data_IF_650100840846
#
_entry.id   IF_650100840846
#
_cell.length_a   1.000
_cell.length_b   1.000
_cell.length_c   1.000
_cell.angle_alpha   90.00
_cell.angle_beta   90.00
_cell.angle_gamma   90.00
#
_symmetry.space_group_name_H-M   'P 1'
#
loop_
_entity.id
_entity.type
_entity.pdbx_description
1 polymer ?
#
# COMPACT_ATOMS: atom_id res chain seq x y z
N UNK A 1 3.87 9.42 -3.60
CA UNK A 1 5.21 9.91 -3.43
C UNK A 1 5.83 8.83 -4.81
N UNK A 2 6.28 7.64 -4.45
CA UNK A 2 7.54 6.77 -5.41
C UNK A 2 6.91 6.19 -6.84
N UNK A 3 6.23 6.99 -8.13
CA UNK A 3 5.86 6.65 -8.99
C UNK A 3 6.95 6.98 -10.34
N UNK A 4 6.61 8.25 -9.79
CA UNK A 4 8.27 9.45 -10.75
C UNK A 4 6.64 9.88 -11.52
N UNK A 5 5.41 9.92 -11.29
CA UNK A 5 4.39 10.52 -12.38
C UNK A 5 3.14 10.86 -11.30
N UNK A 6 2.35 11.35 -11.93
CA UNK A 6 0.89 11.84 -11.06
C UNK A 6 -0.19 10.73 -10.80
N UNK A 7 -0.78 10.70 -9.98
CA UNK A 7 -1.30 9.15 -9.68
C UNK A 7 -2.98 9.83 -10.00
N UNK A 8 -3.58 9.36 -11.04
CA UNK A 8 -4.78 10.31 -11.56
C UNK A 8 -5.76 9.03 -12.49
N UNK A 9 -6.84 9.10 -12.87
CA UNK A 9 -7.93 8.47 -13.09
C UNK A 9 -7.29 7.00 -14.17
N UNK A 10 -6.04 7.06 -15.22
CA UNK A 10 -6.18 6.15 -16.20
C UNK A 10 -4.91 5.43 -14.97
N UNK A 11 -4.15 5.83 -14.05
CA UNK A 11 -3.21 4.98 -13.59
C UNK A 11 -3.73 4.79 -12.21
N UNK A 12 -4.46 5.09 -11.57
CA UNK A 12 -4.95 4.78 -9.83
C UNK A 12 -4.77 3.33 -9.77
N UNK A 13 -5.25 2.20 -10.22
CA UNK A 13 -5.26 0.98 -10.43
C UNK A 13 -3.68 0.12 -10.04
N UNK A 14 -2.69 1.13 -11.15
CA UNK A 14 -1.82 0.85 -11.27
C UNK A 14 -0.35 0.73 -9.81
N UNK A 15 -1.09 1.95 -9.49
CA UNK A 15 -0.16 2.33 -8.42
C UNK A 15 -0.81 1.68 -7.07
N UNK A 16 -2.44 1.45 -7.08
CA UNK A 16 -2.78 0.53 -5.80
C UNK A 16 -2.36 -0.35 -5.57
N UNK A 17 -2.09 -1.45 -7.03
CA UNK A 17 -1.27 -2.68 -7.08
C UNK A 17 0.03 -2.31 -6.73
N UNK A 18 1.01 -1.52 -6.97
CA UNK A 18 2.31 -1.48 -6.66
C UNK A 18 2.70 -1.56 -5.32
N UNK A 19 1.43 -0.56 -4.75
CA UNK A 19 1.76 -0.31 -3.05
C UNK A 19 1.96 -1.91 -2.57
N UNK A 20 0.31 -2.78 -2.96
CA UNK A 20 -0.13 -3.88 -2.30
C UNK A 20 1.11 -4.87 -2.50
N UNK A 21 1.92 -5.10 -3.91
CA UNK A 21 3.17 -5.90 -4.23
C UNK A 21 4.21 -5.45 -3.03
N UNK A 22 4.48 -4.12 -2.91
CA UNK A 22 5.39 -3.76 -2.18
C UNK A 22 5.26 -4.29 -0.62
N UNK A 23 4.13 -4.05 -0.94
CA UNK A 23 3.28 -4.47 1.15
C UNK A 23 3.37 -6.37 1.21
N UNK A 24 3.00 -6.55 0.55
CA UNK A 24 3.29 -7.99 0.44
C UNK A 24 4.26 -8.71 0.40
N UNK A 25 5.92 -7.90 -0.39
CA UNK A 25 6.89 -8.37 -0.69
C UNK A 25 8.01 -8.33 0.42
N UNK A 26 7.41 -7.10 1.06
CA UNK A 26 8.25 -6.67 2.34
C UNK A 26 7.73 -7.50 3.82
N UNK A 27 6.88 -7.88 3.53
CA UNK A 27 6.31 -8.57 4.86
C UNK A 27 6.63 -9.83 4.31
N UNK A 28 6.67 -10.54 3.16
CA UNK A 28 7.15 -12.44 3.08
C UNK A 28 8.78 -11.95 3.12
N UNK A 29 9.58 -11.43 2.66
CA UNK A 29 11.25 -11.37 2.88
C UNK A 29 11.13 -10.82 4.58
N UNK A 30 10.61 -10.21 5.02
CA UNK A 30 10.44 -9.46 6.66
C UNK A 30 10.10 -10.90 7.19
N UNK A 31 9.45 -11.91 7.16
CA UNK A 31 9.09 -13.14 7.85
C UNK A 31 10.10 -14.33 7.45
N UNK A 32 10.53 -13.95 6.15
CA UNK A 32 11.57 -15.19 5.76
C UNK A 32 13.00 -15.12 6.20
N UNK A 33 13.37 -13.70 6.27
CA UNK A 33 14.73 -12.80 6.93
C UNK A 33 15.08 -12.80 8.37
N UNK A 34 13.37 -12.83 9.19
CA UNK A 34 13.71 -12.62 10.77
C UNK A 34 14.60 -14.30 11.62
N UNK A 35 14.25 -15.44 11.18
CA UNK A 35 15.07 -16.10 11.93
C UNK A 35 16.67 -16.13 11.72
N UNK A 36 17.58 -15.88 10.04
CA UNK A 36 18.95 -15.56 10.01
C UNK A 36 18.86 -14.30 10.64
N UNK A 37 18.85 -13.25 10.87
CA UNK A 37 18.65 -12.71 11.87
C UNK A 37 18.97 -12.47 13.29
N UNK A 38 18.32 -13.68 13.65
CA UNK A 38 18.75 -13.38 15.15
C UNK A 38 19.54 -14.52 15.56
N UNK A 39 19.87 -15.46 14.24
CA UNK A 39 20.94 -16.69 14.63
C UNK A 39 22.18 -15.59 14.26
N UNK A 40 22.40 -14.32 13.20
CA UNK A 40 23.26 -13.43 13.10
C UNK A 40 23.80 -12.96 14.78
N UNK A 41 22.74 -12.41 15.07
CA UNK A 41 22.52 -11.45 16.47
C UNK A 41 23.29 -12.22 17.89
N UNK A 42 22.83 -13.50 17.72
CA UNK A 42 23.41 -14.80 18.96
C UNK A 42 22.27 -15.38 19.28
N UNK A 43 20.94 -15.34 18.75
CA UNK A 43 19.57 -15.91 19.28
C UNK A 43 18.70 -15.20 19.39
N UNK A 44 17.66 -15.69 20.50
CA UNK A 44 16.17 -14.87 20.81
C UNK A 44 16.17 -14.52 21.84
N UNK A 45 17.16 -13.16 22.06
CA UNK A 45 16.85 -12.74 23.68
C UNK A 45 16.78 -10.97 23.91
N UNK A 46 16.10 -10.32 24.68
CA UNK A 46 15.56 -9.40 25.06
C UNK A 46 16.73 -8.46 24.47
N UNK A 47 18.27 -8.33 24.29
CA UNK A 47 19.34 -7.22 24.06
C UNK A 47 19.15 -8.13 22.23
N UNK A 48 19.06 -8.96 22.24
CA UNK A 48 19.10 -8.89 20.02
C UNK A 48 17.71 -8.05 20.19
N UNK A 49 16.74 -7.85 20.53
CA UNK A 49 15.26 -6.82 20.05
C UNK A 49 15.92 -5.30 19.94
N UNK A 50 16.76 -4.82 21.00
CA UNK A 50 17.77 -3.43 21.65
C UNK A 50 18.47 -3.61 20.08
N UNK A 51 19.37 -4.06 20.19
CA UNK A 51 20.45 -4.14 18.86
C UNK A 51 19.90 -4.52 17.51
N UNK A 52 18.64 -4.92 17.17
CA UNK A 52 17.85 -4.85 16.18
C UNK A 52 17.45 -3.56 16.00
N UNK A 53 16.79 -2.46 17.12
CA UNK A 53 16.29 -1.48 17.07
C UNK A 53 17.33 -0.79 16.77
N UNK A 54 18.66 0.04 17.25
CA UNK A 54 19.79 0.89 17.38
C UNK A 54 20.94 -0.42 16.59
N UNK A 55 20.45 -0.99 15.41
CA UNK A 55 22.11 -1.98 15.12
C UNK A 55 23.45 -0.93 14.87
N UNK A 56 23.26 0.72 14.32
CA UNK A 56 24.68 1.87 14.68
C UNK A 56 25.08 1.34 15.66
N UNK A 57 24.59 1.38 17.15
CA UNK A 57 25.16 1.80 18.61
C UNK A 57 25.37 0.36 18.74
N UNK A 58 25.09 -0.93 18.26
CA UNK A 58 25.68 -2.17 18.47
C UNK A 58 26.52 -2.40 17.99
N UNK A 59 27.15 -1.72 16.66
CA UNK A 59 28.22 -2.38 16.23
C UNK A 59 29.23 -1.17 16.82
N UNK A 60 28.76 0.40 17.36
CA UNK A 60 29.96 0.94 18.41
C UNK A 60 30.72 0.21 19.37
N UNK A 61 29.85 -0.16 19.97
CA UNK A 61 29.55 -1.41 20.95
C UNK A 61 30.67 -2.59 20.71
N UNK A 62 30.47 -3.27 19.54
CA UNK A 62 31.13 -4.64 19.53
C UNK A 62 30.43 -5.63 19.71
N UNK A 63 28.99 -5.59 19.71
CA UNK A 63 27.96 -6.46 20.13
C UNK A 63 27.33 -7.16 18.64
N UNK A 64 27.79 -6.34 17.56
CA UNK A 64 27.21 -6.71 16.10
C UNK A 64 28.88 -7.23 15.23
N UNK A 65 28.53 -7.85 14.62
CA UNK A 65 29.59 -8.00 13.07
C UNK A 65 29.08 -6.81 12.39
N UNK A 66 29.78 -6.88 10.92
CA UNK A 66 29.44 -5.92 9.92
C UNK A 66 28.35 -6.50 9.34
N UNK A 67 28.28 -8.14 9.00
CA UNK A 67 27.55 -8.92 8.42
C UNK A 67 25.86 -8.59 9.14
N UNK A 68 25.99 -8.42 10.30
CA UNK A 68 24.91 -8.68 11.65
C UNK A 68 24.22 -7.33 11.35
N UNK A 69 25.13 -6.48 11.31
CA UNK A 69 24.55 -4.97 10.89
C UNK A 69 23.81 -4.63 9.53
N UNK A 70 24.34 -5.19 8.55
CA UNK A 70 23.53 -4.78 7.20
C UNK A 70 22.33 -5.69 7.46
N UNK A 71 22.30 -7.26 8.03
CA UNK A 71 21.47 -8.15 8.19
C UNK A 71 20.09 -7.37 8.99
N UNK A 72 20.46 -6.60 10.03
CA UNK A 72 19.32 -5.78 11.06
C UNK A 72 19.12 -4.68 10.26
N UNK A 73 20.07 -3.41 10.03
CA UNK A 73 19.23 -2.56 9.04
C UNK A 73 18.85 -3.37 7.42
N UNK A 74 19.02 -4.06 6.66
CA UNK A 74 17.50 -4.92 6.04
C UNK A 74 16.24 -4.77 6.55
N UNK A 75 16.17 -6.08 7.42
CA UNK A 75 15.11 -6.04 8.54
C UNK A 75 14.02 -4.71 8.86
N UNK A 76 14.80 -3.35 9.61
CA UNK A 76 14.84 -2.30 9.81
C UNK A 76 13.63 -1.82 8.52
N UNK A 77 14.76 -1.24 7.58
CA UNK A 77 14.35 -1.25 6.20
C UNK A 77 13.05 -2.04 5.83
N UNK A 78 12.90 -2.82 5.82
CA UNK A 78 12.01 -3.86 4.98
C UNK A 78 10.54 -3.59 6.24
N UNK A 79 10.94 -3.47 8.02
CA UNK A 79 9.72 -3.36 8.23
C UNK A 79 8.95 -1.58 7.98
N UNK A 80 9.81 -0.39 7.95
CA UNK A 80 9.74 0.67 7.57
C UNK A 80 8.78 0.50 6.41
N UNK A 81 9.17 -0.04 5.14
CA UNK A 81 8.47 -0.14 4.10
C UNK A 81 7.10 -0.61 4.32
N UNK A 82 7.04 -1.54 5.11
CA UNK A 82 5.70 -2.39 5.13
C UNK A 82 4.88 -1.83 6.19
N UNK A 83 5.12 -0.87 7.05
CA UNK A 83 4.22 0.25 7.66
C UNK A 83 3.81 0.92 6.71
N UNK A 84 4.48 1.82 5.80
CA UNK A 84 4.11 2.75 5.45
C UNK A 84 3.34 2.35 4.14
N UNK A 85 3.73 1.47 3.21
CA UNK A 85 2.65 0.47 2.85
C UNK A 85 1.33 0.23 2.75
N UNK A 86 1.53 -0.18 3.58
CA UNK A 86 0.45 -0.59 4.63
C UNK A 86 -0.69 0.32 4.92
N UNK A 87 -0.31 2.03 5.78
CA UNK A 87 -0.78 2.94 5.80
C UNK A 87 -1.71 3.39 4.58
N UNK A 88 -0.69 3.76 3.48
CA UNK A 88 -1.25 4.20 1.59
C UNK A 88 -1.79 3.27 1.30
N UNK A 89 -1.84 2.15 1.76
CA UNK A 89 -2.89 1.18 0.86
C UNK A 89 -4.28 1.16 1.79
N UNK A 90 -4.46 1.41 3.13
CA UNK A 90 -5.36 1.66 3.70
C UNK A 90 -5.60 2.80 3.56
N UNK A 91 -5.38 3.79 3.33
CA UNK A 91 -5.76 5.14 2.87
C UNK A 91 -6.30 5.24 1.24
N UNK A 92 -5.82 4.54 0.57
CA UNK A 92 -6.32 4.29 -0.62
C UNK A 92 -7.25 3.87 -0.66
N UNK A 93 -7.51 2.50 0.10
CA UNK A 93 -9.29 1.69 -0.17
C UNK A 93 -10.11 2.65 0.67
N UNK A 94 -10.05 3.45 1.80
CA UNK A 94 -10.81 3.90 2.29
C UNK A 94 -11.41 4.83 1.87
N UNK A 95 -10.74 5.74 0.65
CA UNK A 95 -10.65 6.76 -0.31
C UNK A 95 -11.67 6.37 -1.23
N UNK A 96 -11.29 5.12 -1.68
CA UNK A 96 -11.90 4.13 -3.13
C UNK A 96 -13.10 3.64 -2.25
N UNK A 97 -13.45 3.45 -1.08
CA UNK A 97 -15.04 2.86 -0.86
C UNK A 97 -15.62 4.23 -0.61
N UNK A 98 -15.61 5.08 -0.10
CA UNK A 98 -16.03 6.66 -0.12
C UNK A 98 -16.46 7.03 -1.84
N UNK A 99 -15.51 6.64 -2.54
CA UNK A 99 -15.84 7.40 -4.17
C UNK A 99 -15.12 8.70 -3.72
N UNK A 100 -13.80 8.81 -3.13
CA UNK A 100 -12.99 9.95 -2.82
C UNK A 100 -11.84 10.11 -3.49
N UNK A 101 -11.06 10.77 -3.90
CA UNK A 101 -10.13 11.32 -3.94
C UNK A 101 -9.24 11.84 -2.76
N UNK A 102 -8.13 11.43 -2.34
CA UNK A 102 -7.19 12.24 -1.02
C UNK A 102 -7.62 13.80 -0.93
N UNK A 103 -7.59 14.40 -1.83
CA UNK A 103 -7.93 15.92 -2.33
C UNK A 103 -9.61 15.85 -1.63
N UNK A 104 -10.61 15.21 -2.60
CA UNK A 104 -11.75 15.56 -2.24
C UNK A 104 -11.97 15.36 -0.57
N UNK A 105 -11.74 13.86 0.18
CA UNK A 105 -11.91 13.84 1.76
C UNK A 105 -11.22 14.81 2.28
N UNK A 106 -9.83 15.91 1.86
CA UNK A 106 -9.69 16.64 2.95
C UNK A 106 -10.58 17.91 2.83
N UNK A 107 -11.49 18.23 1.95
CA UNK A 107 -12.40 19.36 1.29
C UNK A 107 -13.57 18.72 1.90
N UNK A 108 -14.41 17.43 2.54
CA UNK A 108 -15.72 16.73 2.96
C UNK A 108 -15.94 16.81 2.14
N UNK A 109 -15.56 16.66 0.31
CA UNK A 109 -16.70 16.75 -0.69
C UNK A 109 -17.17 15.35 -0.82
N UNK A 110 -18.14 14.62 -0.66
CA UNK A 110 -18.85 13.26 -0.79
C UNK A 110 -19.59 12.98 -2.23
N UNK A 111 -19.45 13.63 -2.93
CA UNK A 111 -20.91 14.04 -3.63
C UNK A 111 -20.22 12.66 -5.05
N UNK A 112 -19.39 11.59 -4.90
CA UNK A 112 -19.21 10.78 -5.93
C UNK A 112 -19.07 9.18 -5.32
N UNK A 113 -20.00 9.50 -4.30
CA UNK A 113 -20.05 8.15 -3.48
C UNK A 113 -21.12 7.85 -4.44
N UNK A 114 -20.78 6.47 -4.90
CA UNK A 114 -21.95 5.67 -5.98
C UNK A 114 -22.44 4.39 -5.03
N UNK A 115 -21.73 4.39 -3.78
CA UNK A 115 -21.76 3.16 -2.93
C UNK A 115 -20.49 1.93 -3.27
N UNK A 116 -19.95 1.35 -2.08
CA UNK A 116 -18.15 0.68 -2.32
C UNK A 116 -18.22 0.04 -3.67
N UNK A 117 -19.08 -0.93 -3.98
CA UNK A 117 -19.32 -1.74 -5.10
C UNK A 117 -18.76 -1.22 -6.74
N UNK A 118 -19.95 0.15 -6.24
CA UNK A 118 -19.49 1.00 -7.82
C UNK A 118 -18.40 1.48 -7.85
N UNK A 119 -18.26 2.65 -6.50
CA UNK A 119 -16.85 2.98 -6.24
C UNK A 119 -15.11 2.32 -6.94
N UNK A 120 -15.18 0.71 -6.24
CA UNK A 120 -14.62 0.09 -6.94
C UNK A 120 -14.43 -0.34 -8.31
N UNK A 121 -15.40 -0.88 -8.86
CA UNK A 121 -15.71 -0.53 -10.28
C UNK A 121 -14.75 0.63 -10.65
N UNK A 122 -15.25 1.70 -10.78
CA UNK A 122 -14.80 2.64 -11.56
C UNK A 122 -13.43 3.06 -11.39
N UNK A 123 -12.72 2.52 -10.38
CA UNK A 123 -11.36 2.33 -10.30
C UNK A 123 -10.20 1.25 -10.73
N UNK A 124 -11.49 -0.09 -10.53
CA UNK A 124 -10.70 -1.21 -11.19
C UNK A 124 -11.18 -1.53 -12.32
N UNK A 125 -11.99 -0.82 -13.07
CA UNK A 125 -12.48 -1.72 -14.18
C UNK A 125 -13.78 -2.51 -14.07
N UNK A 126 -14.24 -2.95 -15.20
CA UNK A 126 -15.57 -4.07 -14.96
C UNK A 126 -14.91 -5.49 -14.82
N UNK A 127 -13.64 -5.63 -14.85
CA UNK A 127 -13.41 -6.66 -14.51
C UNK A 127 -12.40 -6.46 -13.21
N UNK A 128 -12.78 -5.92 -12.30
CA UNK A 128 -12.41 -5.87 -10.65
C UNK A 128 -11.53 -6.78 -10.28
N UNK A 129 -12.04 -7.94 -10.04
CA UNK A 129 -11.81 -8.85 -9.43
C UNK A 129 -10.18 -9.52 -10.01
N UNK A 130 -9.96 -9.69 -11.40
CA UNK A 130 -8.87 -10.22 -11.79
C UNK A 130 -7.76 -8.95 -11.85
N UNK A 131 -8.12 -7.78 -12.06
CA UNK A 131 -7.43 -6.60 -11.80
C UNK A 131 -7.28 -5.98 -10.53
N UNK A 132 -7.67 -6.91 -9.87
CA UNK A 132 -6.96 -6.61 -8.31
C UNK A 132 -5.68 -7.58 -8.00
N UNK A 133 -5.79 -8.95 -8.88
CA UNK A 133 -4.70 -9.88 -8.92
C UNK A 133 -3.63 -9.48 -9.85
N UNK A 134 -3.34 -9.18 -11.11
CA UNK A 134 -3.40 -9.24 -12.11
C UNK A 134 -3.18 -7.67 -12.88
N UNK A 135 -2.37 -6.53 -12.49
CA UNK A 135 -2.13 -5.24 -12.85
C UNK A 135 -2.25 -5.23 -14.40
N UNK A 136 -1.87 -5.97 -14.78
CA UNK A 136 -2.18 -5.85 -16.68
C UNK A 136 -3.18 -6.74 -17.31
N UNK A 137 -4.20 -7.20 -16.27
CA UNK A 137 -4.95 -8.09 -17.15
C UNK A 137 -6.23 -6.68 -17.53
N UNK A 138 -6.53 -6.92 -18.55
CA UNK A 138 -7.47 -6.16 -19.71
C UNK A 138 -9.05 -5.84 -18.79
N UNK A 139 -8.70 -5.04 -17.91
CA UNK A 139 -10.06 -4.51 -16.87
C UNK A 139 -10.68 -2.79 -17.58
N UNK A 140 -11.22 -3.09 -18.98
CA UNK A 140 -11.56 -1.24 -19.14
C UNK A 140 -12.10 -0.89 -17.50
N UNK A 141 -11.93 0.24 -17.51
CA UNK A 141 -12.70 1.25 -16.98
C UNK A 141 -13.52 2.21 -17.58
N UNK A 142 -14.45 2.21 -17.21
CA UNK A 142 -15.62 3.02 -17.42
C UNK A 142 -15.55 4.76 -16.89
N UNK A 143 -15.54 5.66 -18.27
CA UNK A 143 -15.45 6.92 -17.91
C UNK A 143 -14.51 7.85 -18.67
N UNK A 144 -14.66 8.68 -18.76
CA UNK A 144 -13.37 10.15 -19.66
C UNK A 144 -12.19 10.53 -18.78
N UNK A 145 -12.32 10.68 -17.89
CA UNK A 145 -11.85 10.85 -16.53
C UNK A 145 -11.95 12.89 -16.38
N UNK A 146 -13.32 12.83 -17.26
CA UNK A 146 -13.50 14.50 -17.03
C UNK A 146 -14.89 14.37 -16.40
N UNK A 147 -15.98 13.58 -16.75
CA UNK A 147 -17.21 13.69 -16.08
C UNK A 147 -17.55 12.69 -15.26
N UNK A 148 -17.40 12.70 -14.41
CA UNK A 148 -17.79 11.46 -13.21
C UNK A 148 -18.88 11.70 -12.58
N UNK A 149 -19.98 10.77 -12.27
CA UNK A 149 -21.56 10.88 -11.81
C UNK A 149 -21.40 10.71 -10.61
N UNK A 150 -22.14 11.52 -9.91
CA UNK A 150 -22.90 11.80 -8.62
C UNK A 150 -23.72 11.04 -8.44
N UNK A 151 -23.83 11.42 -7.16
CA UNK A 151 -24.99 10.57 -6.37
C UNK A 151 -26.87 11.28 -6.59
N UNK A 152 -26.73 12.06 -7.23
CA UNK A 152 -28.09 12.56 -7.77
C UNK A 152 -28.32 12.28 -9.19
N UNK A 153 -27.78 11.88 -10.16
CA UNK A 153 -27.22 11.51 -11.63
C UNK A 153 -28.33 10.17 -11.15
N UNK A 154 -27.14 9.37 -10.11
CA UNK A 154 -27.50 7.90 -10.03
C UNK A 154 -28.99 7.64 -9.52
N UNK A 155 -29.10 8.34 -8.77
CA UNK A 155 -30.79 8.48 -8.31
C UNK A 155 -32.07 8.92 -9.35
N UNK A 156 -31.82 9.72 -10.25
CA UNK A 156 -32.33 9.75 -11.14
C UNK A 156 -32.10 8.57 -11.87
N UNK A 157 -31.64 8.09 -12.19
CA UNK A 157 -31.63 6.29 -13.30
C UNK A 157 -32.45 5.91 -11.93
N UNK A 158 -32.37 5.55 -10.93
CA UNK A 158 -32.99 4.42 -10.87
C UNK A 158 -34.42 4.79 -10.47
N UNK A 159 -35.08 5.96 -10.62
CA UNK A 159 -36.82 6.71 -10.79
C UNK A 159 -37.18 6.51 -12.34
N UNK A 160 -36.51 5.70 -13.03
CA UNK A 160 -36.97 5.25 -14.21
C UNK A 160 -37.17 3.86 -14.26
#
# INVERSE_FOLDING_TARGET
MFAGCCVGFYNHRYYLLAVAYIMLGSLYYSILQWPHVFETIGGYHWLSLVCMLAPHIAVLFGLLSIYGFICAISQIVLACVFVLTTYLFGVQIMCISQGQTIHEKRAGITLYDLGWKKNFIQVLGKKWYLAMIFPFASSPVDGDGVNFLTFYDLNEIKNV
#
